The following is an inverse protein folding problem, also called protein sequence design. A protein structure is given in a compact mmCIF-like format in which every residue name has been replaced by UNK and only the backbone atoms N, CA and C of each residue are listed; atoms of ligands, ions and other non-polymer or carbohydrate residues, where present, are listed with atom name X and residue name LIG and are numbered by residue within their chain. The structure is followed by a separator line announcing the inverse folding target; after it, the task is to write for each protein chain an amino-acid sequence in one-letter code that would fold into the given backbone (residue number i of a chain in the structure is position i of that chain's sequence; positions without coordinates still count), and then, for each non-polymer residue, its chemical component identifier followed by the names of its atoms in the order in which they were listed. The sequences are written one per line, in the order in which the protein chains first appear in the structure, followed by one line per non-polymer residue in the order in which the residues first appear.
data_IF_738524852394
#
_entry.id   IF_738524852394
#
_cell.length_a   1.000
_cell.length_b   1.000
_cell.length_c   1.000
_cell.angle_alpha   90.00
_cell.angle_beta   90.00
_cell.angle_gamma   90.00
#
_symmetry.space_group_name_H-M   'P 1'
#
loop_
_entity.id
_entity.type
_entity.pdbx_description
1 polymer ?
#
# COMPACT_ATOMS: atom_id res chain seq x y z
N UNK A 1 42.75 45.56 -7.24
CA UNK A 1 42.40 45.01 -8.56
C UNK A 1 41.14 45.65 -8.82
N UNK A 2 40.31 45.83 -9.77
CA UNK A 2 39.65 46.82 -9.34
C UNK A 2 38.49 46.01 -11.06
N UNK A 3 37.30 46.16 -10.73
CA UNK A 3 36.23 46.94 -11.29
C UNK A 3 35.48 45.39 -12.55
N UNK A 4 34.35 45.42 -11.98
CA UNK A 4 32.65 44.99 -12.67
C UNK A 4 32.11 45.03 -13.83
N UNK A 5 31.11 44.48 -14.34
CA UNK A 5 29.97 44.66 -14.66
C UNK A 5 30.06 44.66 -16.59
N UNK A 6 29.21 43.90 -17.13
CA UNK A 6 28.58 44.07 -17.75
C UNK A 6 27.94 44.25 -19.46
N UNK A 7 27.96 44.05 -20.55
CA UNK A 7 27.21 44.97 -21.86
C UNK A 7 26.01 44.26 -22.83
N UNK A 8 24.86 44.78 -22.68
CA UNK A 8 24.17 44.07 -23.98
C UNK A 8 24.38 44.69 -25.20
N UNK A 9 23.98 43.95 -26.10
CA UNK A 9 23.41 44.68 -27.44
C UNK A 9 22.65 44.61 -28.28
N UNK A 10 21.72 45.11 -28.55
CA UNK A 10 20.60 45.37 -29.50
C UNK A 10 20.77 46.20 -30.54
N UNK A 11 20.38 46.26 -31.42
CA UNK A 11 20.49 46.95 -32.65
C UNK A 11 19.33 46.72 -33.77
N UNK A 12 17.81 47.08 -33.39
CA UNK A 12 17.24 48.16 -34.34
C UNK A 12 17.40 48.52 -35.92
N UNK A 13 17.10 48.24 -36.77
CA UNK A 13 16.73 49.36 -38.13
C UNK A 13 15.61 49.11 -38.72
N UNK A 14 14.92 50.34 -38.71
CA UNK A 14 13.43 50.32 -39.36
C UNK A 14 13.99 50.94 -40.61
N UNK A 15 12.70 51.05 -41.41
CA UNK A 15 12.18 51.55 -42.56
C UNK A 15 12.02 50.11 -43.85
N UNK A 16 11.06 49.91 -44.56
CA UNK A 16 9.63 50.65 -44.67
C UNK A 16 8.88 49.98 -46.44
N UNK A 17 7.89 50.40 -46.48
CA UNK A 17 6.98 49.72 -46.79
C UNK A 17 7.19 48.43 -48.30
N UNK A 18 6.24 48.13 -48.63
CA UNK A 18 5.77 46.80 -49.66
C UNK A 18 4.21 46.73 -49.08
N UNK A 19 3.13 46.53 -49.06
CA UNK A 19 1.64 46.15 -48.89
C UNK A 19 1.75 44.99 -49.70
N UNK A 20 1.92 43.29 -50.21
CA UNK A 20 1.53 42.39 -51.17
C UNK A 20 -0.16 42.12 -50.21
N UNK A 21 -0.99 41.86 -50.35
CA UNK A 21 -2.32 41.42 -50.12
C UNK A 21 -1.69 40.23 -50.85
N UNK A 22 -1.43 38.81 -50.34
CA UNK A 22 -1.61 37.55 -50.78
C UNK A 22 -3.02 37.27 -49.97
N UNK A 23 -3.78 37.29 -50.79
CA UNK A 23 -5.24 36.19 -50.68
C UNK A 23 -4.20 34.53 -50.29
N UNK A 24 -4.49 34.46 -49.49
CA UNK A 24 -4.13 32.53 -48.91
C UNK A 24 -5.62 31.83 -48.89
N UNK A 25 -5.77 31.15 -49.87
CA UNK A 25 -6.60 30.16 -50.35
C UNK A 25 -6.19 28.73 -49.59
N UNK A 26 -7.51 28.54 -48.77
CA UNK A 26 -7.40 27.83 -47.46
C UNK A 26 -7.90 26.39 -48.11
N UNK A 27 -6.82 25.23 -48.43
CA UNK A 27 -7.00 24.11 -49.21
C UNK A 27 -7.39 23.33 -48.24
N UNK A 28 -8.50 22.82 -47.88
CA UNK A 28 -9.21 21.60 -47.30
C UNK A 28 -8.30 20.37 -47.62
N UNK A 29 -7.62 19.79 -46.62
CA UNK A 29 -7.09 18.98 -46.69
C UNK A 29 -8.54 17.56 -46.98
N UNK A 30 -8.52 16.75 -47.79
CA UNK A 30 -9.85 16.01 -47.96
C UNK A 30 -9.32 14.82 -47.13
N UNK A 31 -9.46 14.18 -45.63
CA UNK A 31 -9.17 13.66 -45.05
C UNK A 31 -9.59 12.37 -45.64
N UNK A 32 -9.06 11.16 -46.34
CA UNK A 32 -9.82 10.07 -47.25
C UNK A 32 -10.52 8.94 -46.02
N UNK A 33 -11.21 9.25 -45.11
CA UNK A 33 -11.92 8.06 -44.69
C UNK A 33 -11.69 6.63 -45.00
N UNK A 34 -11.23 6.10 -44.25
CA UNK A 34 -11.09 4.94 -44.44
C UNK A 34 -12.73 3.82 -43.90
N UNK A 35 -13.42 3.10 -44.50
CA UNK A 35 -14.62 2.46 -43.81
C UNK A 35 -13.85 1.42 -43.26
N UNK A 36 -13.98 0.99 -41.79
CA UNK A 36 -13.76 -0.29 -41.80
C UNK A 36 -12.93 -0.25 -40.46
N UNK A 37 -12.40 0.49 -40.29
CA UNK A 37 -11.80 1.03 -38.52
C UNK A 37 -12.74 0.32 -37.36
N UNK A 38 -13.17 -0.45 -36.97
CA UNK A 38 -14.10 -0.23 -35.39
C UNK A 38 -13.09 -0.19 -34.71
N UNK A 39 -12.83 1.25 -33.67
CA UNK A 39 -12.26 1.47 -32.34
C UNK A 39 -12.50 -0.20 -31.86
N UNK A 40 -11.79 -1.07 -31.33
CA UNK A 40 -11.64 -2.15 -30.40
C UNK A 40 -11.98 -1.57 -29.11
N UNK A 41 -13.30 -1.91 -28.90
CA UNK A 41 -13.70 -1.52 -27.54
C UNK A 41 -12.83 -2.56 -26.95
N UNK A 42 -11.74 -2.20 -26.25
CA UNK A 42 -11.04 -3.27 -25.14
C UNK A 42 -12.32 -3.08 -23.81
N UNK A 43 -12.76 -4.12 -24.15
CA UNK A 43 -14.00 -4.71 -23.04
C UNK A 43 -13.35 -4.20 -21.50
N UNK A 44 -13.25 -2.97 -20.89
CA UNK A 44 -12.82 -3.01 -19.70
C UNK A 44 -13.44 -4.28 -18.77
N UNK A 45 -12.47 -5.07 -18.46
CA UNK A 45 -12.57 -6.01 -17.64
C UNK A 45 -13.05 -5.26 -15.76
N UNK A 46 -14.45 -5.28 -15.43
CA UNK A 46 -15.01 -4.80 -15.07
C UNK A 46 -14.38 -5.51 -13.54
N UNK A 47 -13.18 -4.59 -12.69
CA UNK A 47 -12.68 -5.52 -11.19
C UNK A 47 -13.86 -5.53 -10.35
N UNK A 48 -13.66 -7.02 -10.01
CA UNK A 48 -14.53 -6.78 -8.76
C UNK A 48 -13.90 -6.47 -7.56
N UNK A 49 -15.07 -5.79 -6.89
CA UNK A 49 -15.19 -4.44 -5.86
C UNK A 49 -14.35 -5.05 -4.37
N UNK A 50 -12.83 -5.05 -3.97
CA UNK A 50 -12.64 -5.05 -2.66
C UNK A 50 -13.76 -4.86 -1.54
N UNK A 51 -14.30 -3.94 -1.54
CA UNK A 51 -15.35 -2.85 -0.70
C UNK A 51 -16.44 -2.47 -1.40
N UNK A 52 -17.67 -2.41 -1.21
CA UNK A 52 -18.86 -2.07 -1.90
C UNK A 52 -19.69 -1.90 -0.40
N UNK A 53 -20.87 -1.45 -0.47
CA UNK A 53 -22.40 -1.05 0.00
C UNK A 53 -23.10 -2.03 0.09
N UNK A 54 -23.18 -3.22 -0.73
CA UNK A 54 -23.82 -4.21 -1.30
C UNK A 54 -23.80 -5.33 -0.22
N UNK A 55 -24.41 -5.63 0.96
CA UNK A 55 -24.57 -6.77 1.60
C UNK A 55 -24.76 -8.35 0.55
N UNK A 56 -23.73 -8.58 0.41
CA UNK A 56 -23.51 -9.91 -0.78
C UNK A 56 -23.53 -11.25 -0.30
N UNK A 57 -24.01 -12.09 0.92
CA UNK A 57 -23.19 -12.99 1.49
C UNK A 57 -23.63 -14.24 0.68
N UNK A 58 -22.16 -14.91 0.57
CA UNK A 58 -22.59 -15.72 0.04
C UNK A 58 -21.31 -17.13 0.35
N UNK A 59 -21.60 -18.57 0.20
CA UNK A 59 -21.11 -19.40 1.05
C UNK A 59 -20.07 -19.54 0.55
N UNK A 60 -18.82 -19.59 1.92
CA UNK A 60 -17.27 -19.38 2.01
C UNK A 60 -16.79 -20.56 2.28
N UNK A 61 -15.97 -20.84 2.36
CA UNK A 61 -15.11 -22.45 2.88
C UNK A 61 -14.99 -21.97 4.77
N UNK A 62 -14.37 -20.78 4.59
CA UNK A 62 -14.51 -20.00 5.94
C UNK A 62 -15.30 -18.79 6.65
N UNK A 63 -16.23 -18.90 7.31
CA UNK A 63 -16.17 -19.50 7.85
C UNK A 63 -17.25 -20.71 8.21
N UNK A 64 -16.74 -22.26 8.32
CA UNK A 64 -17.61 -23.52 7.51
C UNK A 64 -19.15 -23.47 7.68
N UNK A 65 -19.63 -23.72 6.56
CA UNK A 65 -21.26 -23.81 7.03
C UNK A 65 -22.35 -22.83 6.89
N UNK A 66 -21.15 -21.56 6.85
CA UNK A 66 -21.66 -19.96 6.59
C UNK A 66 -21.55 -19.31 6.22
N UNK A 67 -22.52 -18.41 4.91
CA UNK A 67 -22.30 -17.24 4.28
C UNK A 67 -21.55 -16.31 5.06
N UNK A 68 -20.54 -15.83 4.28
CA UNK A 68 -20.03 -14.32 4.13
C UNK A 68 -19.73 -13.31 3.34
N UNK A 69 -20.21 -12.36 3.34
CA UNK A 69 -19.69 -11.06 2.91
C UNK A 69 -18.45 -10.95 2.49
N UNK A 70 -17.95 -10.71 1.48
CA UNK A 70 -16.08 -10.86 0.64
C UNK A 70 -15.62 -9.16 0.77
N UNK A 71 -17.19 -8.93 0.61
CA UNK A 71 -17.08 -6.85 0.36
C UNK A 71 -17.36 -5.56 1.20
N UNK A 72 -16.47 -6.10 2.34
CA UNK A 72 -17.40 -5.28 3.12
C UNK A 72 -17.37 -3.59 3.00
N UNK A 73 -17.90 -3.00 3.49
CA UNK A 73 -17.94 -1.46 3.85
C UNK A 73 -16.45 -0.79 3.77
N UNK A 74 -16.48 -0.09 2.66
CA UNK A 74 -15.28 0.82 2.29
C UNK A 74 -15.01 1.31 3.70
N UNK A 75 -13.62 1.01 4.34
CA UNK A 75 -13.16 2.07 5.31
C UNK A 75 -12.44 3.58 5.26
N UNK A 76 -13.04 3.76 6.63
CA UNK A 76 -12.17 5.48 6.52
C UNK A 76 -10.98 5.71 7.40
N UNK A 77 -10.07 6.27 6.05
CA UNK A 77 -8.78 6.57 5.86
C UNK A 77 -8.38 7.65 6.91
N UNK A 78 -7.60 7.12 8.16
CA UNK A 78 -7.20 8.61 9.10
C UNK A 78 -5.86 9.26 7.91
N UNK A 79 -5.99 10.53 8.30
CA UNK A 79 -4.33 10.94 8.14
C UNK A 79 -3.25 10.16 8.22
N UNK A 80 -3.09 9.46 9.00
CA UNK A 80 -1.73 8.47 9.35
C UNK A 80 -1.52 7.56 8.04
N UNK A 81 -2.82 7.09 7.96
CA UNK A 81 -2.99 6.30 7.07
C UNK A 81 -2.72 6.54 5.40
N UNK A 82 -3.34 7.83 4.97
CA UNK A 82 -2.62 8.98 3.86
C UNK A 82 -1.72 8.73 4.13
N UNK A 83 -0.76 9.02 4.54
CA UNK A 83 0.72 9.55 4.89
C UNK A 83 1.84 8.22 4.79
N UNK A 84 1.46 7.01 5.28
CA UNK A 84 1.55 5.51 4.94
C UNK A 84 1.87 5.40 3.27
N UNK A 85 0.10 5.72 2.82
CA UNK A 85 0.31 5.34 0.88
C UNK A 85 0.61 6.29 0.27
N UNK A 86 1.16 7.74 0.69
CA UNK A 86 2.32 8.17 0.24
C UNK A 86 3.35 8.31 -0.04
N UNK A 87 4.11 7.35 0.77
CA UNK A 87 5.27 6.70 1.61
C UNK A 87 5.40 5.76 0.28
N UNK A 88 4.29 4.76 0.46
CA UNK A 88 4.03 3.60 -0.54
C UNK A 88 4.11 4.16 -2.00
N UNK A 89 3.89 5.20 -2.32
CA UNK A 89 4.12 5.39 -3.68
C UNK A 89 2.94 4.64 -4.84
N UNK A 90 3.02 4.69 -5.80
CA UNK A 90 2.54 3.40 -6.89
C UNK A 90 2.98 2.06 -6.09
N UNK A 91 2.04 1.44 -6.64
CA UNK A 91 2.22 -0.09 -6.41
C UNK A 91 3.44 -0.99 -6.80
N UNK A 92 4.07 -1.56 -6.41
CA UNK A 92 5.46 -1.94 -6.70
C UNK A 92 6.60 -0.70 -6.46
N UNK A 93 6.50 0.37 -6.17
CA UNK A 93 7.66 1.17 -5.85
C UNK A 93 8.42 0.68 -4.83
N UNK A 94 9.40 1.10 -4.66
CA UNK A 94 10.32 0.98 -3.20
C UNK A 94 10.82 1.76 -2.30
N UNK A 95 10.63 1.47 -1.17
CA UNK A 95 10.48 2.23 -0.12
C UNK A 95 12.08 2.63 0.76
N UNK A 96 12.87 3.63 0.96
CA UNK A 96 13.93 3.05 1.64
C UNK A 96 13.96 3.60 2.77
N UNK A 97 14.56 3.41 3.25
CA UNK A 97 15.05 3.63 5.42
C UNK A 97 14.61 4.95 5.65
N UNK A 98 15.01 6.05 4.60
CA UNK A 98 14.90 7.43 4.26
C UNK A 98 13.51 7.95 4.60
N UNK A 99 12.75 7.28 4.02
CA UNK A 99 11.02 7.85 3.66
C UNK A 99 10.68 7.35 4.67
N UNK A 100 10.75 5.79 5.50
CA UNK A 100 10.03 5.49 6.48
C UNK A 100 10.75 6.66 7.94
N UNK A 101 11.97 7.37 8.14
CA UNK A 101 12.46 7.65 8.90
C UNK A 101 11.27 9.06 8.78
N UNK A 102 11.47 9.69 7.93
CA UNK A 102 10.67 11.06 7.40
C UNK A 102 8.99 10.89 7.36
N UNK A 103 8.44 9.70 7.44
CA UNK A 103 7.09 9.50 7.69
C UNK A 103 7.11 9.70 9.29
N UNK A 104 7.90 8.89 9.80
CA UNK A 104 8.00 8.90 11.50
C UNK A 104 7.98 10.21 12.28
N UNK A 105 8.91 11.15 11.50
CA UNK A 105 9.56 12.46 11.76
C UNK A 105 8.01 13.28 11.86
N UNK A 106 7.81 13.29 10.29
CA UNK A 106 6.42 13.99 10.24
C UNK A 106 5.30 13.60 10.95
N UNK A 107 5.01 12.62 11.68
CA UNK A 107 4.26 12.08 12.26
C UNK A 107 4.59 11.34 13.85
N UNK A 108 5.25 12.58 14.26
CA UNK A 108 6.00 12.10 15.90
C UNK A 108 5.30 11.33 16.77
N UNK A 109 3.87 12.12 16.84
CA UNK A 109 2.84 11.09 17.66
C UNK A 109 2.84 10.32 17.58
N UNK A 110 2.53 9.60 16.30
CA UNK A 110 2.74 8.22 15.90
C UNK A 110 4.05 7.24 16.52
N UNK A 111 5.35 7.71 16.26
CA UNK A 111 6.44 7.14 16.88
C UNK A 111 6.30 7.40 18.79
N UNK A 112 5.94 8.42 19.22
CA UNK A 112 6.00 8.13 20.53
C UNK A 112 5.00 7.41 20.94
N UNK A 113 4.06 6.92 20.43
CA UNK A 113 2.95 5.90 20.65
C UNK A 113 3.29 4.50 20.48
N UNK A 114 3.89 3.90 19.49
CA UNK A 114 4.73 2.89 19.51
C UNK A 114 6.26 3.03 20.30
N UNK A 115 6.26 3.84 20.62
CA UNK A 115 7.53 4.32 21.60
C UNK A 115 7.17 3.56 23.17
N UNK A 116 5.94 4.24 23.72
CA UNK A 116 5.32 3.61 24.85
C UNK A 116 5.34 2.32 24.78
N UNK A 117 4.24 1.91 23.72
CA UNK A 117 3.55 0.58 23.76
C UNK A 117 4.91 -0.54 23.68
N UNK A 118 6.33 0.03 23.37
CA UNK A 118 7.15 -1.30 23.67
C UNK A 118 8.14 -0.70 24.76
N UNK A 119 8.00 -0.08 25.66
CA UNK A 119 8.48 0.09 26.75
C UNK A 119 9.00 1.08 26.45
N UNK A 120 9.52 1.77 25.86
CA UNK A 120 10.27 2.68 25.74
C UNK A 120 11.71 2.66 24.90
N UNK A 121 11.92 1.44 24.79
CA UNK A 121 12.99 0.79 24.02
C UNK A 121 13.06 -0.19 22.58
N UNK A 122 14.56 -0.56 21.43
CA UNK A 122 13.95 -1.51 21.23
C UNK A 122 15.05 -2.03 20.86
N UNK A 123 16.18 -1.47 21.62
CA UNK A 123 17.36 -2.16 21.82
C UNK A 123 17.84 -1.73 23.31
N UNK A 124 18.29 -2.68 23.70
CA UNK A 124 19.01 -2.05 25.37
C UNK A 124 19.67 -0.80 25.22
N UNK A 125 19.11 0.12 26.85
CA UNK A 125 19.58 1.11 26.54
C UNK A 125 19.86 1.90 25.73
N UNK A 126 18.73 2.06 24.35
CA UNK A 126 18.88 3.12 23.69
C UNK A 126 17.46 3.29 23.81
N UNK A 127 17.62 4.72 24.73
CA UNK A 127 15.89 5.37 24.74
C UNK A 127 15.91 6.66 24.47
N UNK A 128 16.37 7.56 23.87
CA UNK A 128 16.27 8.28 23.21
C UNK A 128 15.71 8.34 22.11
N UNK A 129 14.61 9.76 22.09
CA UNK A 129 13.70 9.77 20.71
C UNK A 129 14.21 9.30 19.58
N UNK A 130 15.58 10.09 19.08
CA UNK A 130 16.46 10.10 18.08
C UNK A 130 16.73 8.69 17.69
N UNK A 131 17.54 7.55 19.10
CA UNK A 131 18.14 6.44 18.79
C UNK A 131 16.77 5.23 18.64
N UNK A 132 15.65 5.39 19.15
CA UNK A 132 13.55 4.86 19.14
C UNK A 132 13.98 5.05 18.09
N UNK A 133 13.60 6.04 17.17
CA UNK A 133 13.49 6.53 15.82
C UNK A 133 14.55 5.61 14.72
N UNK A 134 16.03 5.89 15.25
CA UNK A 134 16.68 4.92 14.47
C UNK A 134 16.64 3.62 14.69
N UNK A 135 16.57 2.39 15.42
CA UNK A 135 15.83 1.36 16.06
C UNK A 135 14.49 1.31 14.85
N UNK A 136 13.58 2.03 15.49
CA UNK A 136 12.66 1.50 14.54
C UNK A 136 12.76 1.51 12.86
N UNK A 137 13.19 2.64 12.35
CA UNK A 137 13.80 2.54 10.61
C UNK A 137 14.75 1.43 10.82
N UNK A 138 15.43 1.10 11.12
CA UNK A 138 16.17 -0.10 10.73
C UNK A 138 14.83 -1.14 11.07
N UNK A 139 14.48 -1.49 12.12
CA UNK A 139 13.88 -2.75 11.87
C UNK A 139 12.71 -3.08 10.96
N UNK A 140 11.88 -2.33 10.20
CA UNK A 140 11.46 -1.86 9.33
C UNK A 140 11.63 -1.75 8.15
N UNK A 141 12.95 -1.32 8.33
CA UNK A 141 13.25 -1.34 6.17
C UNK A 141 14.32 -2.24 5.81
N UNK A 142 15.58 -3.02 6.80
CA UNK A 142 16.43 -3.94 6.70
C UNK A 142 15.84 -5.22 6.21
N UNK A 143 15.10 -5.50 6.17
CA UNK A 143 14.19 -6.79 5.63
C UNK A 143 12.44 -6.39 4.89
N UNK A 144 13.08 -5.02 4.40
CA UNK A 144 11.86 -4.32 3.82
C UNK A 144 10.35 -4.96 4.15
N UNK A 145 10.31 -4.96 5.83
CA UNK A 145 8.61 -5.03 6.57
C UNK A 145 7.97 -3.79 6.33
N UNK A 146 8.09 -2.59 6.08
CA UNK A 146 7.11 -1.59 5.63
C UNK A 146 6.46 -1.70 4.39
N UNK A 147 7.80 -1.79 3.25
CA UNK A 147 7.22 -1.90 2.11
C UNK A 147 6.09 -3.20 1.84
N UNK A 148 6.63 -3.89 2.25
CA UNK A 148 6.13 -5.76 2.23
C UNK A 148 4.85 -5.27 3.02
N UNK A 149 4.12 -5.06 3.94
CA UNK A 149 2.89 -4.94 4.89
C UNK A 149 2.05 -3.71 4.27
N UNK A 150 2.28 -2.84 4.28
CA UNK A 150 1.95 -1.42 3.81
C UNK A 150 1.58 -1.39 1.78
N UNK A 151 2.57 -1.61 1.09
CA UNK A 151 3.22 -1.13 -0.29
C UNK A 151 2.71 -2.25 -0.90
N UNK A 152 2.74 -3.31 -0.56
CA UNK A 152 2.77 -4.48 -1.53
C UNK A 152 3.85 -4.51 -2.57
N UNK A 153 4.05 -5.50 -2.98
CA UNK A 153 5.38 -5.86 -3.94
C UNK A 153 5.30 -6.44 -5.27
N UNK A 154 4.90 -6.24 -6.33
CA UNK A 154 4.94 -7.08 -7.76
C UNK A 154 6.29 -7.50 -8.06
N UNK A 155 6.73 -8.73 -7.85
CA UNK A 155 7.64 -9.42 -8.06
C UNK A 155 7.69 -10.12 -9.46
N UNK A 156 6.41 -10.33 -10.01
CA UNK A 156 6.45 -11.09 -11.51
C UNK A 156 5.09 -11.15 -11.93
N UNK A 157 5.05 -11.60 -12.57
CA UNK A 157 3.26 -11.81 -13.32
C UNK A 157 2.61 -12.42 -12.81
N UNK A 158 2.78 -13.18 -11.24
CA UNK A 158 1.85 -14.24 -10.45
C UNK A 158 1.91 -14.47 -9.19
N UNK A 159 2.77 -13.18 -8.93
CA UNK A 159 3.44 -12.72 -7.45
C UNK A 159 2.94 -11.47 -6.97
N UNK A 160 2.03 -11.19 -6.17
CA UNK A 160 2.23 -9.77 -5.55
C UNK A 160 2.44 -10.57 -3.99
N UNK A 161 3.89 -9.44 -3.77
CA UNK A 161 4.27 -9.49 -2.00
C UNK A 161 3.79 -8.61 -1.30
N UNK A 162 2.83 -9.41 0.41
CA UNK A 162 2.76 -8.87 0.84
C UNK A 162 1.33 -8.14 1.06
N UNK A 163 1.02 -6.59 0.69
CA UNK A 163 0.03 -6.17 0.82
C UNK A 163 -0.94 -6.58 1.69
N UNK A 164 -0.96 -5.84 3.16
CA UNK A 164 -1.71 -6.21 3.68
C UNK A 164 -2.49 -5.30 5.30
N UNK A 165 -2.24 -3.83 4.45
CA UNK A 165 -3.04 -3.03 4.68
C UNK A 165 -4.30 -2.62 4.38
N UNK A 166 -5.41 -2.87 4.86
CA UNK A 166 -6.77 -1.89 3.96
C UNK A 166 -6.78 -0.70 3.10
N UNK A 167 -5.91 0.11 3.66
CA UNK A 167 -6.14 1.08 2.49
C UNK A 167 -5.24 1.30 1.20
N UNK A 168 -4.30 0.05 1.30
CA UNK A 168 -3.88 -0.13 0.06
C UNK A 168 -4.58 -0.88 -0.94
N UNK A 169 -5.74 -1.94 -0.28
CA UNK A 169 -6.94 -2.18 -1.36
C UNK A 169 -7.73 -1.34 -1.72
N UNK A 170 -7.84 -0.15 -1.01
CA UNK A 170 -9.45 0.97 -1.22
C UNK A 170 -8.33 2.00 -1.86
N UNK A 171 -7.13 2.36 -1.87
CA UNK A 171 -6.34 3.17 -2.45
C UNK A 171 -6.41 2.91 -4.29
N UNK A 172 -6.06 1.18 -4.04
CA UNK A 172 -6.06 0.96 -5.47
C UNK A 172 -7.31 0.03 -6.27
N UNK A 173 -8.71 -0.18 -5.47
CA UNK A 173 -9.53 -0.03 -5.93
C UNK A 173 -10.11 1.41 -6.37
N UNK A 174 -9.71 2.44 -5.92
CA UNK A 174 -10.54 3.91 -6.44
C UNK A 174 -9.40 4.13 -7.73
N UNK A 175 -8.47 3.80 -7.55
CA UNK A 175 -7.28 3.98 -8.81
C UNK A 175 -8.31 3.29 -10.13
N UNK A 176 -9.11 2.33 -9.72
CA UNK A 176 -9.64 1.48 -10.97
C UNK A 176 -8.62 0.32 -11.56
N UNK A 177 -7.47 0.27 -10.49
CA UNK A 177 -6.57 -0.39 -10.97
C UNK A 177 -6.67 -1.58 -10.52
N UNK A 178 -7.02 -2.17 -9.12
CA UNK A 178 -7.23 -3.23 -8.35
C UNK A 178 -8.59 -3.78 -7.83
N UNK A 179 -8.97 -5.09 -7.80
CA UNK A 179 -9.86 -5.60 -7.05
C UNK A 179 -10.09 -6.61 -6.55
N UNK A 180 -11.19 -7.56 -6.45
CA UNK A 180 -11.02 -9.19 -5.88
C UNK A 180 -10.55 -9.78 -7.32
N UNK A 181 -9.96 -11.05 -7.03
CA UNK A 181 -9.84 -12.18 -8.37
C UNK A 181 -11.09 -12.92 -8.40
N UNK A 182 -12.18 -13.10 -9.26
CA UNK A 182 -13.47 -13.80 -9.57
C UNK A 182 -12.69 -15.25 -9.33
N UNK A 183 -13.92 -15.98 -9.26
CA UNK A 183 -13.84 -17.46 -8.80
C UNK A 183 -12.89 -17.84 -8.19
N UNK A 184 -12.38 -17.17 -7.20
CA UNK A 184 -11.56 -17.99 -5.33
C UNK A 184 -12.36 -18.48 -4.39
N UNK A 185 -13.25 -18.20 -4.51
CA UNK A 185 -14.06 -18.68 -3.39
C UNK A 185 -13.50 -19.98 -2.18
N UNK A 186 -12.99 -21.18 -3.13
CA UNK A 186 -12.43 -21.83 -2.44
C UNK A 186 -11.00 -21.86 -1.50
N UNK A 187 -10.52 -20.45 -1.97
CA UNK A 187 -9.62 -19.91 -0.66
C UNK A 187 -9.71 -18.67 -0.32
N UNK A 188 -11.15 -18.16 -0.07
CA UNK A 188 -11.51 -16.91 0.33
C UNK A 188 -11.28 -17.53 2.17
N UNK A 189 -11.07 -16.55 3.11
CA UNK A 189 -11.56 -16.96 4.04
C UNK A 189 -12.36 -15.17 4.96
N UNK A 190 -13.10 -15.47 5.42
CA UNK A 190 -13.13 -14.19 6.37
C UNK A 190 -14.08 -14.90 8.05
N UNK A 191 -13.05 -13.70 8.38
CA UNK A 191 -13.61 -13.46 10.02
C UNK A 191 -14.88 -12.27 9.72
N UNK A 192 -16.17 -12.16 10.09
CA UNK A 192 -16.67 -10.87 9.19
C UNK A 192 -16.77 -9.20 10.22
N UNK A 193 -16.53 -8.46 10.09
CA UNK A 193 -15.59 -7.26 10.35
C UNK A 193 -14.66 -7.26 10.61
N UNK A 194 -13.72 -8.20 10.24
CA UNK A 194 -12.24 -8.42 11.40
C UNK A 194 -11.30 -8.66 9.90
N UNK A 195 -11.05 -9.54 9.73
CA UNK A 195 -10.58 -10.41 8.78
C UNK A 195 -11.08 -11.14 7.08
N UNK A 196 -10.67 -10.17 6.41
CA UNK A 196 -10.63 -11.01 5.06
C UNK A 196 -9.39 -11.21 4.05
N UNK A 197 -9.59 -12.44 3.93
CA UNK A 197 -8.68 -13.21 2.95
C UNK A 197 -9.11 -13.88 1.50
N UNK A 198 -8.89 -13.14 0.66
CA UNK A 198 -8.88 -13.51 -0.77
C UNK A 198 -7.87 -12.90 -1.99
N UNK A 199 -8.70 -13.32 -3.19
CA UNK A 199 -8.02 -13.20 -4.04
C UNK A 199 -7.86 -12.06 -5.09
N UNK A 200 -6.58 -11.13 -5.19
CA UNK A 200 -6.34 -9.76 -6.11
C UNK A 200 -5.90 -9.75 -7.42
N UNK A 201 -6.63 -9.11 -8.04
CA UNK A 201 -5.73 -8.89 -9.07
C UNK A 201 -5.84 -7.05 -8.76
N UNK A 202 -4.33 -7.20 -9.91
CA UNK A 202 -3.80 -5.83 -10.49
C UNK A 202 -3.59 -5.46 -11.60
N UNK A 203 -3.97 -4.55 -12.14
CA UNK A 203 -3.69 -3.96 -13.23
C UNK A 203 -2.17 -2.74 -13.26
N UNK A 204 -1.40 -3.05 -14.10
CA UNK A 204 -0.04 -2.30 -14.20
C UNK A 204 0.62 -1.89 -15.25
N UNK A 205 0.03 -0.75 -15.99
CA UNK A 205 0.12 -0.75 -17.70
C UNK A 205 -0.63 -1.69 -18.70
N UNK A 206 -0.06 -2.73 -19.56
CA UNK A 206 -0.74 -3.16 -20.28
C UNK A 206 -0.65 -4.71 -19.57
N UNK A 207 -0.26 -4.53 -18.15
CA UNK A 207 0.13 -6.08 -17.26
C UNK A 207 -1.21 -6.08 -16.41
N UNK A 208 -1.84 -7.71 -16.07
CA UNK A 208 -2.37 -8.05 -14.90
C UNK A 208 -1.74 -8.79 -13.97
N UNK A 209 -1.70 -8.67 -13.00
CA UNK A 209 -0.82 -9.38 -12.17
C UNK A 209 -1.79 -10.19 -11.32
N UNK A 210 -1.96 -11.40 -10.73
CA UNK A 210 -2.79 -11.56 -9.49
C UNK A 210 -2.12 -12.74 -9.05
N UNK A 211 -2.90 -13.14 -7.66
CA UNK A 211 -2.53 -13.87 -6.24
C UNK A 211 -3.83 -14.13 -5.85
N UNK A 212 -3.72 -15.30 -5.15
CA UNK A 212 -5.36 -16.31 -4.79
C UNK A 212 -4.91 -15.73 -3.79
N UNK A 213 -4.06 -15.29 -2.20
CA UNK A 213 -4.47 -15.40 -1.35
C UNK A 213 -3.63 -14.41 -0.94
N UNK A 214 -4.82 -13.02 -0.24
CA UNK A 214 -3.84 -12.14 0.22
C UNK A 214 -4.78 -11.52 1.43
N UNK A 215 -4.42 -11.02 2.63
CA UNK A 215 -5.28 -11.27 3.66
C UNK A 215 -4.99 -9.49 4.70
N UNK A 216 -5.89 -8.69 4.79
CA UNK A 216 -6.06 -7.54 5.49
C UNK A 216 -6.80 -7.78 6.71
N UNK A 217 -6.73 -6.83 7.73
CA UNK A 217 -7.62 -6.91 9.00
C UNK A 217 -8.35 -5.73 8.67
N UNK A 218 -9.36 -5.85 8.48
CA UNK A 218 -10.52 -4.44 8.68
C UNK A 218 -10.70 -3.40 9.80
N UNK A 219 -10.04 -3.66 11.07
CA UNK A 219 -10.31 -3.71 12.60
C UNK A 219 -8.94 -3.00 12.91
N UNK A 220 -7.74 -2.70 11.73
CA UNK A 220 -6.16 -2.66 11.98
C UNK A 220 -5.88 -1.47 10.91
N UNK A 221 -5.79 -0.07 11.36
CA UNK A 221 -5.24 1.28 10.98
C UNK A 221 -3.59 0.95 10.54
N UNK A 222 -3.06 1.67 9.85
CA UNK A 222 -1.71 1.71 9.69
C UNK A 222 -0.85 1.79 10.97
N UNK A 223 -1.35 2.72 11.77
CA UNK A 223 -0.70 2.91 13.20
C UNK A 223 -0.67 1.63 14.21
N UNK A 224 -1.96 1.14 14.03
CA UNK A 224 -2.08 -0.49 15.07
C UNK A 224 -1.23 -1.57 14.37
N UNK A 225 -1.35 -1.34 12.76
CA UNK A 225 -0.27 -2.23 12.49
C UNK A 225 1.13 -2.01 12.84
N UNK A 226 1.85 -1.21 12.84
CA UNK A 226 2.59 -0.58 13.23
C UNK A 226 3.18 -0.70 14.56
N UNK A 227 2.29 -0.39 15.74
CA UNK A 227 2.49 -0.77 16.55
C UNK A 227 2.36 -2.41 17.43
N UNK A 228 1.32 -3.08 16.84
CA UNK A 228 1.53 -4.67 17.05
C UNK A 228 2.76 -5.55 16.40
N UNK A 229 3.07 -4.90 15.49
CA UNK A 229 4.22 -5.53 14.44
C UNK A 229 5.41 -5.08 15.45
N UNK A 230 5.60 -4.12 16.01
CA UNK A 230 6.83 -3.74 16.90
C UNK A 230 6.91 -4.60 18.05
N UNK A 231 5.67 -4.68 18.87
CA UNK A 231 5.61 -5.20 19.85
C UNK A 231 5.39 -6.97 20.05
N UNK A 232 5.16 -7.15 18.71
CA UNK A 232 5.53 -8.71 17.87
C UNK A 232 7.02 -8.81 18.03
N UNK A 233 7.58 -7.77 17.76
CA UNK A 233 9.17 -7.70 17.21
C UNK A 233 9.86 -7.89 18.83
N UNK A 234 9.72 -7.08 19.71
CA UNK A 234 10.64 -6.93 20.88
C UNK A 234 10.37 -8.05 21.93
N UNK A 235 8.98 -8.31 22.02
CA UNK A 235 8.31 -9.81 22.59
C UNK A 235 9.39 -11.00 21.58
N UNK A 236 9.67 -10.99 20.71
CA UNK A 236 10.83 -12.42 20.57
C UNK A 236 12.02 -12.10 20.88
N UNK A 237 12.35 -11.00 21.48
CA UNK A 237 14.22 -10.58 21.69
C UNK A 237 14.40 -11.49 20.63
N UNK A 238 15.91 -12.13 20.44
CA UNK A 238 16.65 -12.16 19.87
C UNK A 238 16.29 -13.59 18.92
N UNK A 239 15.15 -14.56 19.05
CA UNK A 239 14.24 -15.36 18.30
C UNK A 239 13.96 -14.57 16.31
N UNK A 240 14.07 -16.12 15.64
CA UNK A 240 13.74 -15.89 14.41
C UNK A 240 12.83 -16.64 13.92
N UNK A 241 12.08 -16.44 13.00
CA UNK A 241 11.21 -17.33 11.68
C UNK A 241 9.84 -16.56 12.23
N UNK A 242 8.43 -17.37 12.16
CA UNK A 242 7.28 -17.13 11.91
C UNK A 242 6.38 -17.71 13.11
N UNK A 243 5.75 -16.67 13.67
CA UNK A 243 5.36 -17.06 14.93
C UNK A 243 3.33 -15.90 15.33
N UNK A 244 2.64 -16.60 15.93
CA UNK A 244 0.82 -16.43 15.59
C UNK A 244 1.25 -15.09 16.87
N UNK A 245 1.15 -14.51 16.51
CA UNK A 245 1.15 -12.80 17.26
C UNK A 245 -0.76 -12.17 17.75
N UNK A 246 -0.91 -12.68 18.88
CA UNK A 246 -2.56 -12.28 19.16
C UNK A 246 -2.65 -10.70 19.23
N UNK A 247 -3.81 -10.32 17.78
CA UNK A 247 -4.42 -8.52 18.05
C UNK A 247 -5.55 -9.04 18.43
N UNK A 248 -5.47 -7.80 19.58
CA UNK A 248 -6.50 -7.37 20.12
C UNK A 248 -7.12 -5.54 19.76
N UNK A 249 -7.69 -5.26 18.80
CA UNK A 249 -8.28 -4.12 18.14
C UNK A 249 -8.55 -3.38 19.07
N UNK A 250 -8.34 -2.09 19.90
CA UNK A 250 -8.96 -1.76 21.07
C UNK A 250 -10.36 -0.95 21.36
N UNK A 251 -11.12 -0.63 19.68
CA UNK A 251 -11.87 0.49 19.28
C UNK A 251 -13.24 -0.54 19.57
N UNK A 252 -13.05 -1.78 18.36
CA UNK A 252 -14.09 -2.93 18.68
C UNK A 252 -14.02 -3.92 19.34
N UNK A 253 -13.28 -3.96 20.70
CA UNK A 253 -12.66 -5.33 21.23
C UNK A 253 -12.51 -6.57 20.32
N UNK A 254 -12.27 -6.57 19.35
CA UNK A 254 -12.27 -7.46 18.68
C UNK A 254 -10.98 -8.36 18.61
N UNK A 255 -10.68 -9.84 18.37
CA UNK A 255 -9.41 -9.96 18.46
C UNK A 255 -9.48 -11.04 16.80
N UNK A 256 -8.06 -10.90 16.22
CA UNK A 256 -7.79 -11.62 15.67
C UNK A 256 -5.83 -12.59 15.84
N UNK A 257 -5.74 -13.41 15.00
CA UNK A 257 -4.34 -13.89 15.08
C UNK A 257 -3.76 -13.22 13.73
N UNK A 258 -2.36 -12.50 13.88
CA UNK A 258 -1.56 -12.27 13.01
C UNK A 258 -0.33 -12.87 12.85
N UNK A 259 0.05 -13.39 11.52
CA UNK A 259 1.17 -14.32 11.56
C UNK A 259 2.64 -13.11 11.05
N UNK A 260 3.54 -12.75 12.21
CA UNK A 260 4.33 -12.08 12.53
C UNK A 260 5.47 -12.93 12.21
N UNK A 261 6.61 -12.44 11.28
CA UNK A 261 8.01 -13.31 10.51
C UNK A 261 9.28 -12.40 10.94
N UNK A 262 10.03 -12.49 11.46
CA UNK A 262 11.30 -11.84 11.55
C UNK A 262 12.66 -12.46 11.37
N UNK A 263 13.50 -11.56 10.67
CA UNK A 263 14.38 -12.40 10.06
C UNK A 263 15.98 -11.02 10.68
N UNK A 264 17.07 -12.06 10.74
CA UNK A 264 18.04 -10.77 10.83
C UNK A 264 17.85 -9.48 11.44
N UNK A 265 17.48 -9.73 12.84
CA UNK A 265 16.80 -8.40 13.58
C UNK A 265 15.94 -7.49 12.66
N UNK A 266 15.26 -7.92 12.10
CA UNK A 266 14.07 -7.12 11.11
C UNK A 266 12.92 -7.88 10.78
N UNK A 267 11.54 -6.85 10.80
CA UNK A 267 10.80 -7.19 10.83
C UNK A 267 10.59 -7.70 8.86
N UNK A 268 9.90 -8.97 8.57
CA UNK A 268 9.66 -9.40 7.22
C UNK A 268 8.45 -9.55 6.74
N UNK A 269 6.95 -9.76 7.73
CA UNK A 269 6.05 -9.11 7.59
C UNK A 269 5.33 -9.22 8.86
N UNK A 270 3.87 -8.92 8.51
CA UNK A 270 3.18 -9.08 9.42
C UNK A 270 1.43 -9.34 8.92
N UNK A 271 1.02 -9.72 8.96
CA UNK A 271 -0.69 -10.35 8.45
C UNK A 271 -1.50 -10.88 8.99
N UNK A 272 -3.07 -10.64 8.77
CA UNK A 272 -3.89 -11.20 9.87
C UNK A 272 -3.89 -13.14 8.89
N UNK A 273 -4.35 -13.26 9.82
CA UNK A 273 -5.11 -14.82 9.24
C UNK A 273 -6.01 -15.44 10.07
N UNK A 274 -7.20 -15.66 9.02
CA UNK A 274 -8.44 -16.27 9.11
C UNK A 274 -8.60 -18.08 10.34
N UNK A 275 -7.60 -18.77 9.73
CA UNK A 275 -7.48 -20.11 10.34
C UNK A 275 -5.65 -20.39 10.40
N UNK A 276 -5.24 -19.33 11.22
CA UNK A 276 -3.80 -19.66 11.60
C UNK A 276 -3.29 -21.27 12.09
N UNK A 277 -2.06 -21.04 11.59
CA UNK A 277 -1.91 -22.60 12.09
C UNK A 277 0.06 -22.46 12.28
N UNK A 278 0.51 -22.10 13.61
CA UNK A 278 1.78 -22.11 14.07
C UNK A 278 2.04 -22.40 15.25
N UNK A 279 3.11 -22.03 15.83
CA UNK A 279 3.24 -21.82 17.33
C UNK A 279 2.98 -20.32 17.57
N UNK A 280 2.56 -19.84 18.80
CA UNK A 280 2.99 -18.55 19.33
C UNK A 280 3.82 -18.10 19.45
N UNK A 281 3.83 -16.74 19.37
CA UNK A 281 5.00 -15.60 19.48
C UNK A 281 5.18 -15.73 21.10
N UNK A 282 6.82 -15.83 21.02
CA UNK A 282 7.53 -15.83 22.63
C UNK A 282 6.49 -14.64 23.56
N UNK A 283 6.18 -14.81 24.47
CA UNK A 283 5.71 -13.59 25.46
C UNK A 283 6.83 -13.57 26.54
N UNK A 284 7.38 -12.46 26.25
CA UNK A 284 8.22 -12.09 27.46
C UNK A 284 7.74 -10.85 28.43
#
# INVERSE_FOLDING_TARGET
MHYRLWLKLAIYLNIGLGFVLLKIISTEAVVAQIPGSVPLKIAQISLQPFFDQINNPDFRRFPSGNSADITPLPPQLNAFDQAVLKTCGTIGSKVKASDVKQLMLNNSFVLQRIQQAVGGELRTNRRTQAEFLDDFTAIWSNSRGFQHIFCGEIKNQKYIGGLHFFGRYLQLQNQGIAGRLPNNQAKEEVIPGVVYTLGVVIKQGNRTVSDRIKGYALVSDAAEILIDATKAFKSQGNKQGACLYPVRDQNSGKSYQAVFVKDRNAIVTFYPDATPKGKVCAVK
#
